data_IF_466094563376
#
_entry.id   IF_466094563376
#
_cell.length_a   1.000
_cell.length_b   1.000
_cell.length_c   1.000
_cell.angle_alpha   90.00
_cell.angle_beta   90.00
_cell.angle_gamma   90.00
#
_symmetry.space_group_name_H-M   'P 1'
#
loop_
_entity.id
_entity.type
_entity.pdbx_description
1 polymer ?
#
# COMPACT_ATOMS: atom_id res chain seq x y z
N UNK A 1 1.31 -2.78 16.83
CA UNK A 1 0.39 -3.32 17.37
C UNK A 1 0.69 -4.62 18.73
N UNK A 2 -0.07 -4.68 18.86
CA UNK A 2 -0.72 -5.31 19.84
C UNK A 2 -1.94 -6.53 20.06
N UNK A 3 -1.46 -7.74 20.23
CA UNK A 3 -2.23 -9.03 19.73
C UNK A 3 -2.11 -10.07 20.71
N UNK A 4 -3.25 -11.09 20.96
CA UNK A 4 -2.25 -12.07 21.53
C UNK A 4 -2.98 -13.73 20.91
N UNK A 5 -2.26 -14.59 21.23
CA UNK A 5 -2.48 -16.05 20.80
C UNK A 5 -3.65 -16.63 21.21
N UNK A 6 -4.95 -16.82 20.79
CA UNK A 6 -6.07 -17.44 21.69
C UNK A 6 -7.07 -18.01 20.05
N UNK A 7 -7.56 -19.22 20.69
CA UNK A 7 -7.31 -20.54 21.68
C UNK A 7 -5.55 -20.62 21.17
N UNK A 8 -5.31 -21.96 22.01
CA UNK A 8 -4.12 -22.60 21.01
C UNK A 8 -4.53 -22.91 19.60
N UNK A 9 -3.51 -23.16 19.18
CA UNK A 9 -3.38 -23.72 17.14
C UNK A 9 -4.06 -22.55 16.87
N UNK A 10 -4.14 -21.39 17.50
CA UNK A 10 -4.54 -19.77 16.90
C UNK A 10 -3.54 -19.36 15.83
N UNK A 11 -3.75 -18.97 14.85
CA UNK A 11 -2.98 -18.32 13.72
C UNK A 11 -3.60 -16.75 13.23
N UNK A 12 -3.10 -15.78 13.72
CA UNK A 12 -3.24 -14.40 13.39
C UNK A 12 -2.77 -14.16 11.51
N UNK A 13 -3.55 -13.47 11.06
CA UNK A 13 -3.53 -13.00 9.48
C UNK A 13 -3.62 -11.88 9.72
N UNK A 14 -2.25 -11.13 8.86
CA UNK A 14 -2.39 -10.01 8.25
C UNK A 14 -2.31 -9.56 7.00
N UNK A 15 -2.74 -8.89 6.45
CA UNK A 15 -2.64 -8.51 5.04
C UNK A 15 -1.52 -7.34 4.75
N UNK A 16 -0.22 -7.26 4.21
CA UNK A 16 0.33 -6.39 3.94
C UNK A 16 0.05 -5.96 2.41
N UNK A 17 1.02 -4.31 1.94
CA UNK A 17 0.85 -4.26 0.64
C UNK A 17 2.41 -3.37 0.09
N UNK A 18 2.90 -3.99 -0.86
CA UNK A 18 4.08 -3.77 -1.22
C UNK A 18 3.84 -2.89 -2.40
N UNK A 19 4.54 -1.83 -3.14
CA UNK A 19 4.46 -1.21 -4.32
C UNK A 19 5.52 -1.43 -5.09
N UNK A 20 6.31 -2.37 -4.85
CA UNK A 20 7.46 -3.05 -5.67
C UNK A 20 8.25 -3.86 -4.47
N UNK A 21 8.98 -5.12 -5.55
CA UNK A 21 9.70 -5.78 -4.50
C UNK A 21 10.97 -4.99 -3.21
N UNK A 22 10.89 -5.97 -2.09
CA UNK A 22 11.94 -5.58 -1.20
C UNK A 22 11.76 -6.49 0.29
N UNK A 23 11.49 -6.08 0.87
CA UNK A 23 12.03 -7.29 2.25
C UNK A 23 10.66 -6.71 3.47
N UNK A 24 10.15 -7.97 4.20
CA UNK A 24 9.10 -7.51 4.88
C UNK A 24 10.26 -7.77 6.27
N UNK A 25 10.60 -6.92 7.25
CA UNK A 25 10.64 -7.06 8.76
C UNK A 25 9.88 -7.06 9.94
N UNK A 26 9.90 -8.30 10.34
CA UNK A 26 8.82 -8.67 11.30
C UNK A 26 9.31 -8.45 12.80
N UNK A 27 9.09 -7.32 13.99
CA UNK A 27 9.96 -7.62 15.17
C UNK A 27 8.80 -7.76 16.17
N UNK A 28 9.02 -8.58 16.74
CA UNK A 28 8.26 -8.81 18.38
C UNK A 28 9.12 -8.73 19.52
N UNK A 29 9.11 -7.09 19.91
CA UNK A 29 10.58 -6.91 21.55
C UNK A 29 10.17 -7.60 22.76
N UNK A 30 9.06 -8.03 22.81
CA UNK A 30 8.35 -8.75 23.89
C UNK A 30 7.25 -9.51 23.50
N UNK A 31 6.98 -10.72 23.80
CA UNK A 31 6.16 -11.73 23.85
C UNK A 31 6.37 -12.34 25.41
N UNK A 32 5.14 -13.14 25.94
CA UNK A 32 5.00 -13.79 26.60
C UNK A 32 5.43 -15.35 26.83
N UNK A 33 6.26 -15.57 27.65
CA UNK A 33 7.16 -16.16 28.13
C UNK A 33 7.07 -17.81 27.53
N UNK A 34 5.71 -18.40 27.72
CA UNK A 34 5.27 -19.62 26.74
C UNK A 34 5.04 -19.61 25.96
N UNK A 35 5.09 -18.46 24.86
CA UNK A 35 4.99 -18.57 23.20
C UNK A 35 6.27 -18.64 22.11
N UNK A 36 6.10 -19.63 21.31
CA UNK A 36 7.48 -19.55 20.65
C UNK A 36 6.99 -19.00 18.99
N UNK A 37 7.43 -17.42 18.95
CA UNK A 37 6.83 -17.26 18.08
C UNK A 37 7.15 -17.64 16.48
N UNK A 38 6.46 -17.56 15.69
CA UNK A 38 6.44 -17.75 13.97
C UNK A 38 5.82 -17.36 13.16
N UNK A 39 6.63 -16.50 12.05
CA UNK A 39 5.67 -16.41 10.62
C UNK A 39 6.34 -16.78 9.38
N UNK A 40 5.26 -17.23 8.76
CA UNK A 40 5.32 -17.12 7.42
C UNK A 40 4.86 -16.08 6.26
N UNK A 41 4.90 -16.13 5.10
CA UNK A 41 4.77 -14.84 4.29
C UNK A 41 3.42 -15.79 3.17
N UNK A 42 2.04 -15.16 2.63
CA UNK A 42 1.88 -16.15 1.47
C UNK A 42 1.03 -15.26 0.74
N UNK A 43 1.10 -15.50 -1.05
CA UNK A 43 0.30 -14.78 -1.70
C UNK A 43 -0.72 -14.69 -1.29
N UNK A 44 -1.82 -14.17 -1.90
CA UNK A 44 -3.20 -13.57 -1.70
C UNK A 44 -4.25 -15.33 -1.89
N UNK A 45 -3.32 -15.87 -3.03
CA UNK A 45 -4.05 -17.23 -3.00
C UNK A 45 -3.74 -18.38 -2.24
N UNK A 46 -2.66 -18.03 -1.19
CA UNK A 46 -2.49 -19.07 -0.11
C UNK A 46 -1.62 -19.57 -0.19
N UNK A 47 -0.40 -19.52 -1.69
CA UNK A 47 0.57 -19.92 -2.02
C UNK A 47 1.64 -19.17 -1.09
N UNK A 48 2.79 -19.76 -0.61
CA UNK A 48 3.54 -19.43 0.35
C UNK A 48 4.97 -19.01 -0.91
N UNK A 49 5.09 -17.98 -0.27
CA UNK A 49 5.74 -16.97 -0.58
C UNK A 49 7.50 -17.28 0.15
N UNK A 50 7.29 -17.28 1.07
CA UNK A 50 8.35 -17.31 2.24
C UNK A 50 7.90 -18.14 3.73
N UNK A 51 8.29 -19.32 3.41
CA UNK A 51 8.43 -20.36 4.40
C UNK A 51 8.16 -19.62 5.93
N UNK A 52 8.13 -20.96 7.19
CA UNK A 52 8.51 -20.48 8.52
C UNK A 52 9.66 -20.06 8.91
N UNK A 53 9.68 -18.47 9.13
CA UNK A 53 11.08 -18.14 10.63
C UNK A 53 10.56 -17.92 11.62
N UNK A 54 11.23 -18.29 12.76
CA UNK A 54 10.92 -17.94 14.27
C UNK A 54 11.96 -17.70 15.05
N UNK A 55 11.18 -17.44 16.40
CA UNK A 55 11.96 -16.96 17.55
C UNK A 55 12.71 -18.01 17.68
N UNK A 56 14.18 -17.56 18.54
CA UNK A 56 15.17 -18.63 19.10
C UNK A 56 14.56 -19.39 19.54
N UNK A 57 13.76 -19.35 20.77
CA UNK A 57 13.23 -19.95 21.69
C UNK A 57 12.14 -19.31 22.52
N UNK A 58 11.33 -19.65 22.68
CA UNK A 58 9.87 -18.94 23.59
C UNK A 58 10.27 -17.96 24.35
N UNK A 59 9.48 -16.81 24.71
CA UNK A 59 10.12 -15.88 25.35
C UNK A 59 10.75 -14.61 25.04
N UNK A 60 11.64 -15.01 23.55
CA UNK A 60 12.45 -14.85 23.29
C UNK A 60 12.19 -13.02 22.43
N UNK A 61 12.65 -11.59 22.80
CA UNK A 61 12.65 -10.53 21.80
C UNK A 61 13.61 -11.44 20.76
N UNK A 62 12.79 -11.02 19.22
CA UNK A 62 13.08 -11.55 17.81
C UNK A 62 12.61 -10.70 16.80
N UNK A 63 13.40 -10.86 16.00
CA UNK A 63 13.47 -10.09 14.55
C UNK A 63 13.03 -10.91 13.48
N UNK A 64 12.32 -11.18 12.35
CA UNK A 64 12.40 -11.97 10.82
C UNK A 64 12.55 -10.71 9.56
N UNK A 65 12.58 -11.66 8.93
CA UNK A 65 12.94 -11.14 7.60
C UNK A 65 11.91 -11.90 6.59
N UNK A 66 11.80 -11.37 5.43
CA UNK A 66 11.00 -12.47 4.35
C UNK A 66 11.72 -11.47 2.96
N UNK A 67 11.77 -12.02 2.42
CA UNK A 67 12.12 -11.41 0.76
C UNK A 67 10.52 -11.48 -0.06
N UNK A 68 9.99 -10.35 -0.43
CA UNK A 68 8.64 -9.55 -1.00
C UNK A 68 9.27 -9.92 -2.59
N UNK A 69 8.58 -10.72 -3.66
CA UNK A 69 9.24 -11.05 -5.00
C UNK A 69 8.94 -9.98 -5.78
N UNK A 70 7.62 -9.25 -6.11
CA UNK A 70 7.24 -8.31 -6.46
C UNK A 70 5.88 -7.04 -5.87
N UNK A 71 5.28 -6.34 -6.46
CA UNK A 71 4.44 -5.17 -5.87
C UNK A 71 3.33 -6.21 -5.96
N UNK A 72 2.75 -5.73 -4.65
CA UNK A 72 0.88 -6.75 -4.44
C UNK A 72 0.84 -6.24 -3.36
N UNK A 73 -0.56 -7.85 -2.68
CA UNK A 73 -0.98 -7.48 -1.69
C UNK A 73 -0.16 -9.31 -1.06
N UNK A 74 -0.16 -9.49 -0.05
CA UNK A 74 0.57 -10.49 0.83
C UNK A 74 -0.30 -10.71 2.28
N UNK A 75 -0.31 -11.77 2.76
CA UNK A 75 -0.68 -12.37 3.74
C UNK A 75 0.80 -12.99 4.94
N UNK A 76 0.74 -11.77 5.78
CA UNK A 76 1.78 -12.39 7.44
C UNK A 76 0.92 -13.31 7.83
N UNK A 77 0.99 -14.82 7.84
CA UNK A 77 0.86 -15.57 9.08
C UNK A 77 1.77 -15.55 9.88
N UNK A 78 1.41 -15.15 11.80
CA UNK A 78 1.94 -15.58 12.60
C UNK A 78 0.67 -16.46 13.38
N UNK A 79 1.75 -17.31 14.43
CA UNK A 79 0.86 -18.32 15.33
C UNK A 79 2.41 -18.56 16.10
N UNK A 80 2.26 -19.72 17.10
CA UNK A 80 3.35 -20.63 18.04
C UNK A 80 3.87 -21.39 17.24
N UNK A 81 4.67 -21.86 17.05
CA UNK A 81 5.74 -22.21 16.33
C UNK A 81 5.18 -23.58 15.71
N UNK A 82 4.52 -24.14 16.86
CA UNK A 82 4.44 -25.69 17.47
C UNK A 82 3.01 -25.69 17.62
N UNK A 83 2.46 -24.61 17.33
CA UNK A 83 0.35 -24.33 17.43
C UNK A 83 0.30 -25.48 19.50
N UNK A 84 1.14 -25.25 19.93
CA UNK A 84 1.11 -26.24 21.19
C UNK A 84 1.14 -25.19 22.23
N UNK A 85 1.49 -23.73 22.09
CA UNK A 85 1.25 -22.77 23.44
C UNK A 85 -0.06 -22.31 23.03
N UNK A 86 -0.44 -20.83 24.17
CA UNK A 86 -1.48 -20.14 24.07
C UNK A 86 -1.51 -19.46 25.04
N UNK A 87 -1.57 -17.85 24.70
CA UNK A 87 -1.62 -17.14 25.80
C UNK A 87 -2.62 -15.94 25.90
N UNK A 88 -3.05 -15.66 27.37
CA UNK A 88 -4.09 -14.10 27.52
C UNK A 88 -3.36 -13.14 27.32
N UNK A 89 -1.86 -13.27 27.25
CA UNK A 89 -1.14 -11.98 27.54
C UNK A 89 -0.81 -11.47 26.01
N UNK A 90 -0.54 -10.18 26.05
CA UNK A 90 -0.18 -9.84 24.60
C UNK A 90 0.98 -9.70 24.30
N UNK A 91 1.41 -10.14 22.66
CA UNK A 91 2.93 -9.64 22.86
C UNK A 91 2.14 -8.18 21.65
N UNK A 92 3.92 -7.60 21.36
CA UNK A 92 3.93 -7.13 20.63
C UNK A 92 3.96 -7.49 19.55
N UNK A 93 3.89 -6.52 18.19
CA UNK A 93 4.46 -7.05 16.72
C UNK A 93 4.60 -5.61 15.72
N UNK A 94 5.95 -5.48 14.97
CA UNK A 94 5.58 -4.19 14.10
C UNK A 94 5.98 -5.18 12.84
N UNK A 95 5.38 -4.65 11.51
CA UNK A 95 5.82 -4.65 10.55
C UNK A 95 6.65 -3.79 9.49
N UNK A 96 7.92 -3.63 9.45
CA UNK A 96 8.69 -2.42 8.63
C UNK A 96 9.04 -3.19 7.11
N UNK A 97 8.41 -2.31 6.06
CA UNK A 97 8.66 -2.62 4.74
C UNK A 97 10.02 -1.88 4.50
N UNK A 98 11.24 -2.84 4.41
CA UNK A 98 12.46 -2.43 3.80
C UNK A 98 12.59 -1.93 2.12
N UNK A 99 12.06 -0.67 1.70
CA UNK A 99 11.99 -0.96 0.68
C UNK A 99 13.26 -0.68 -0.30
N UNK A 100 13.26 -1.41 -1.37
CA UNK A 100 14.66 -1.10 -2.05
C UNK A 100 14.40 0.53 -2.43
N UNK A 101 15.73 1.00 -2.15
CA UNK A 101 15.84 2.55 -2.29
C UNK A 101 15.57 2.75 -3.56
N UNK A 102 14.66 3.52 -4.30
CA UNK A 102 14.68 3.71 -6.20
C UNK A 102 16.01 3.53 -6.25
N UNK A 103 16.34 2.82 -7.51
CA UNK A 103 17.48 3.18 -7.86
C UNK A 103 17.75 3.88 -8.66
N UNK A 104 18.90 4.83 -8.63
CA UNK A 104 19.29 6.01 -8.95
C UNK A 104 18.97 6.59 -10.38
N UNK A 105 18.55 5.30 -10.85
CA UNK A 105 17.88 5.74 -12.48
C UNK A 105 16.82 6.05 -12.93
N UNK A 106 15.74 6.06 -11.99
CA UNK A 106 14.49 6.38 -11.97
C UNK A 106 14.06 7.85 -11.63
N UNK A 107 14.90 7.92 -10.36
CA UNK A 107 14.99 9.75 -10.02
C UNK A 107 15.23 10.66 -11.39
N UNK A 108 16.22 10.03 -11.81
CA UNK A 108 16.79 10.86 -13.23
C UNK A 108 15.81 10.78 -14.05
N UNK A 109 15.17 10.15 -14.37
CA UNK A 109 14.39 9.91 -15.78
C UNK A 109 12.91 10.53 -15.52
N UNK A 110 12.56 10.81 -13.56
CA UNK A 110 11.27 11.50 -13.70
C UNK A 110 11.74 13.05 -13.94
N UNK A 111 13.00 13.83 -13.05
CA UNK A 111 13.10 14.79 -13.35
C UNK A 111 13.67 15.26 -14.54
N UNK A 112 13.80 14.66 -15.98
CA UNK A 112 13.88 14.55 -17.29
C UNK A 112 12.37 14.80 -18.33
N UNK A 113 11.48 14.25 -17.31
CA UNK A 113 10.30 13.93 -18.15
C UNK A 113 9.36 15.61 -18.11
N UNK A 114 9.31 16.40 -17.54
CA UNK A 114 9.18 17.72 -16.76
C UNK A 114 9.03 18.59 -18.59
N UNK A 115 8.26 18.33 -19.73
CA UNK A 115 8.36 19.48 -20.80
C UNK A 115 7.66 20.40 -19.76
N UNK A 116 8.54 21.80 -19.94
CA UNK A 116 8.23 23.02 -19.06
C UNK A 116 7.45 23.56 -20.75
N UNK A 117 6.01 23.69 -20.76
CA UNK A 117 5.46 24.44 -21.30
C UNK A 117 6.26 26.03 -21.84
N UNK A 118 6.64 25.91 -23.20
CA UNK A 118 7.69 27.52 -23.25
C UNK A 118 6.38 28.47 -22.81
N UNK A 119 6.47 29.48 -21.92
CA UNK A 119 6.57 30.66 -21.49
C UNK A 119 7.23 31.35 -22.98
N UNK A 120 6.47 31.57 -24.39
CA UNK A 120 6.81 32.65 -25.14
C UNK A 120 7.05 34.17 -24.84
N UNK A 121 7.73 34.32 -24.05
CA UNK A 121 7.65 35.85 -23.71
C UNK A 121 8.46 36.28 -24.86
N UNK A 122 7.32 36.95 -26.19
CA UNK A 122 7.98 37.86 -27.34
C UNK A 122 7.83 39.13 -26.27
N UNK A 123 9.03 39.40 -26.26
CA UNK A 123 9.23 41.36 -26.22
C UNK A 123 10.01 41.35 -27.16
N UNK A 124 9.16 42.51 -28.17
CA UNK A 124 9.95 42.79 -29.26
C UNK A 124 9.66 44.29 -28.90
N UNK A 125 10.40 44.84 -28.76
CA UNK A 125 10.78 46.40 -28.69
C UNK A 125 11.63 46.72 -29.83
N UNK A 126 10.90 47.86 -30.67
CA UNK A 126 11.43 48.84 -31.75
C UNK A 126 10.08 49.72 -32.39
N UNK A 127 10.31 50.61 -31.82
CA UNK A 127 10.03 52.42 -32.70
C UNK A 127 8.72 52.10 -33.44
N UNK A 128 7.70 53.02 -33.23
CA UNK A 128 7.12 54.06 -34.01
C UNK A 128 6.68 53.94 -35.62
N UNK A 129 5.82 53.72 -35.71
CA UNK A 129 5.37 54.63 -36.61
C UNK A 129 4.05 54.74 -36.10
N UNK A 130 3.18 55.99 -36.56
CA UNK A 130 1.79 56.66 -36.13
C UNK A 130 0.81 56.46 -37.53
N UNK A 131 -0.27 55.54 -37.13
CA UNK A 131 -1.11 56.08 -38.55
C UNK A 131 -2.38 55.53 -37.86
N UNK A 132 -3.49 56.43 -37.42
CA UNK A 132 -4.75 56.36 -36.69
C UNK A 132 -5.72 55.05 -37.73
N UNK A 133 -6.54 54.89 -37.04
CA UNK A 133 -8.54 55.13 -36.96
C UNK A 133 -9.19 54.39 -36.20
N UNK A 134 -9.71 54.77 -35.28
CA UNK A 134 -11.24 54.35 -35.06
C UNK A 134 -11.49 52.98 -34.58
N UNK A 135 -12.28 52.80 -33.72
CA UNK A 135 -13.07 51.20 -33.53
C UNK A 135 -14.55 51.80 -34.27
N UNK A 136 -15.41 50.41 -35.05
CA UNK A 136 -16.63 50.51 -35.07
C UNK A 136 -17.03 48.98 -34.51
N UNK A 137 -17.68 48.97 -33.50
CA UNK A 137 -18.45 48.11 -32.55
C UNK A 137 -19.37 47.33 -33.97
N UNK A 138 -19.34 45.81 -33.32
CA UNK A 138 -20.56 44.44 -33.49
C UNK A 138 -20.25 44.16 -32.72
N UNK A 139 -21.81 44.29 -31.69
CA UNK A 139 -22.19 43.25 -30.84
C UNK A 139 -22.74 41.54 -31.41
N UNK A 140 -22.17 40.55 -30.46
CA UNK A 140 -23.80 39.40 -30.69
C UNK A 140 -23.19 38.23 -29.98
N UNK A 141 -22.94 38.10 -28.53
CA UNK A 141 -24.14 37.22 -28.21
C UNK A 141 -23.80 35.88 -28.58
N UNK A 142 -23.96 34.91 -27.45
CA UNK A 142 -24.97 33.71 -27.30
C UNK A 142 -23.68 32.84 -26.78
N UNK A 143 -23.68 32.27 -25.17
CA UNK A 143 -24.61 31.53 -24.07
C UNK A 143 -23.88 30.54 -24.10
N UNK A 144 -23.28 29.74 -23.34
CA UNK A 144 -22.91 28.94 -22.83
C UNK A 144 -23.95 28.31 -21.22
N UNK A 145 -23.85 27.26 -20.89
CA UNK A 145 -24.99 26.56 -19.38
C UNK A 145 -24.91 25.70 -19.55
N UNK A 146 -24.14 24.50 -19.13
CA UNK A 146 -24.07 23.15 -18.88
C UNK A 146 -24.91 23.35 -17.07
N UNK A 147 -25.44 21.71 -17.19
CA UNK A 147 -25.42 21.29 -15.46
C UNK A 147 -26.92 20.23 -15.83
N UNK A 148 -26.13 18.67 -16.00
CA UNK A 148 -25.65 17.43 -14.67
C UNK A 148 -27.33 17.09 -13.81
N UNK A 149 -27.53 16.18 -13.78
CA UNK A 149 -28.11 15.44 -13.32
C UNK A 149 -27.89 14.53 -12.45
N UNK A 150 -28.59 14.07 -11.45
CA UNK A 150 -27.79 13.63 -9.94
C UNK A 150 -28.92 11.83 -9.47
N UNK A 151 -28.31 11.34 -9.41
CA UNK A 151 -28.85 10.03 -8.42
C UNK A 151 -28.22 8.66 -9.16
N UNK A 152 -27.94 7.98 -8.11
CA UNK A 152 -28.06 7.67 -6.48
C UNK A 152 -27.26 6.12 -6.33
N UNK A 153 -27.42 5.96 -5.01
CA UNK A 153 -27.40 5.14 -4.07
C UNK A 153 -27.12 3.59 -4.20
N UNK A 154 -25.95 3.19 -3.70
CA UNK A 154 -26.83 2.02 -2.63
C UNK A 154 -27.14 0.59 -2.40
N UNK A 155 -26.37 -0.44 -2.63
CA UNK A 155 -26.77 -1.77 -1.41
C UNK A 155 -26.35 -2.83 -2.21
N UNK A 156 -25.53 -3.29 -1.42
CA UNK A 156 -25.32 -5.19 -1.90
C UNK A 156 -26.04 -5.67 -0.30
N UNK A 157 -26.80 -6.63 0.13
CA UNK A 157 -26.03 -8.15 0.46
C UNK A 157 -26.24 -9.35 0.03
N UNK A 158 -25.05 -9.88 0.18
CA UNK A 158 -25.02 -11.20 0.85
C UNK A 158 -26.24 -12.67 0.31
N UNK A 159 -25.65 -14.01 -0.29
CA UNK A 159 -25.79 -15.30 0.19
C UNK A 159 -24.69 -16.29 -0.66
N UNK A 160 -23.73 -17.18 0.12
CA UNK A 160 -23.38 -17.81 -0.56
C UNK A 160 -23.33 -19.06 1.04
N UNK A 161 -24.03 -20.34 0.34
CA UNK A 161 -24.54 -22.20 0.55
C UNK A 161 -23.57 -22.65 0.00
N UNK A 162 -22.65 -22.83 1.24
CA UNK A 162 -21.83 -24.60 0.93
C UNK A 162 -22.62 -25.46 0.87
N UNK A 163 -22.26 -27.04 0.14
CA UNK A 163 -22.90 -28.12 0.74
C UNK A 163 -22.49 -28.99 1.68
N UNK A 164 -22.84 -29.76 2.68
CA UNK A 164 -22.72 -30.75 3.74
C UNK A 164 -21.50 -32.02 3.00
N UNK A 165 -21.03 -32.67 4.45
CA UNK A 165 -20.06 -33.32 4.40
C UNK A 165 -21.51 -35.18 4.25
N UNK A 166 -20.93 -35.76 3.47
CA UNK A 166 -21.10 -37.41 3.82
C UNK A 166 -20.43 -38.06 4.43
#
# INVERSE_FOLDING_TARGET
MRTNILPREDADFYRIAFAERGVVKVRIPAMPEELDMSFRVLAPDGTEVSGWTSAPRAGASWEGEADIPAAGTYILEVRDRYNNARSAASYTMQVVRQGTAPSAVSARQAARGGVAAERRVVTRDRRGLEDGNTPRNRRDLARGGIRRSPGGASRLPRRWSGPVRA
#
